data_IF_563603370092
#
_entry.id   IF_563603370092
#
_cell.length_a   1.000
_cell.length_b   1.000
_cell.length_c   1.000
_cell.angle_alpha   90.00
_cell.angle_beta   90.00
_cell.angle_gamma   90.00
#
_symmetry.space_group_name_H-M   'P 1'
#
loop_
_entity.id
_entity.type
_entity.pdbx_description
1 polymer ?
#
# COMPACT_ATOMS: atom_id res chain seq x y z
N UNK A 1 26.36 -12.10 -0.25
CA UNK A 1 25.42 -11.38 -0.16
C UNK A 1 24.27 -12.05 1.35
N UNK A 2 24.57 -11.08 2.41
CA UNK A 2 23.50 -11.67 3.38
C UNK A 2 21.98 -11.42 3.07
N UNK A 3 21.07 -11.93 3.41
CA UNK A 3 19.91 -11.98 3.68
C UNK A 3 18.66 -12.40 4.92
N UNK A 4 19.12 -11.26 5.52
CA UNK A 4 17.61 -11.62 7.21
C UNK A 4 16.52 -12.56 6.58
N UNK A 5 15.93 -11.82 5.98
CA UNK A 5 14.55 -12.12 5.66
C UNK A 5 14.26 -13.78 5.42
N UNK A 6 15.55 -14.29 4.72
CA UNK A 6 16.20 -15.67 4.28
C UNK A 6 16.84 -16.92 5.59
N UNK A 7 16.34 -15.64 6.88
CA UNK A 7 17.18 -16.57 8.36
C UNK A 7 19.16 -16.35 8.13
N UNK A 8 19.22 -15.28 7.47
CA UNK A 8 20.67 -14.88 7.65
C UNK A 8 21.40 -15.59 6.44
N UNK A 9 20.82 -16.78 5.66
CA UNK A 9 21.30 -17.29 4.36
C UNK A 9 22.28 -16.42 3.33
N UNK A 10 23.47 -16.91 3.07
CA UNK A 10 24.35 -15.92 2.38
C UNK A 10 24.56 -16.46 0.55
N UNK A 11 23.90 -15.38 0.37
CA UNK A 11 24.08 -15.45 -1.67
C UNK A 11 25.20 -15.18 -1.90
N UNK A 12 26.45 -16.50 -2.86
CA UNK A 12 27.46 -16.31 -3.46
C UNK A 12 27.24 -15.35 -4.91
N UNK A 13 27.92 -14.40 -5.07
CA UNK A 13 27.45 -13.59 -6.59
C UNK A 13 26.23 -12.71 -6.62
N UNK A 14 26.68 -11.81 -7.87
CA UNK A 14 25.60 -10.67 -7.78
C UNK A 14 24.02 -11.42 -8.66
N UNK A 15 24.37 -12.62 -9.32
CA UNK A 15 23.11 -13.80 -10.01
C UNK A 15 22.21 -13.97 -9.29
N UNK A 16 23.35 -14.82 -8.07
CA UNK A 16 22.44 -15.45 -7.47
C UNK A 16 21.69 -14.80 -6.43
N UNK A 17 22.31 -13.52 -5.75
CA UNK A 17 21.38 -12.43 -5.33
C UNK A 17 19.97 -12.18 -5.95
N UNK A 18 20.50 -11.41 -7.35
CA UNK A 18 18.95 -11.33 -7.99
C UNK A 18 17.65 -12.32 -8.02
N UNK A 19 18.20 -13.41 -8.19
CA UNK A 19 17.25 -14.63 -8.65
C UNK A 19 16.70 -14.81 -6.93
N UNK A 20 17.39 -14.70 -5.38
CA UNK A 20 16.93 -14.97 -4.35
C UNK A 20 15.53 -14.32 -4.28
N UNK A 21 15.52 -13.15 -4.81
CA UNK A 21 14.34 -12.17 -4.35
C UNK A 21 12.79 -12.95 -5.10
N UNK A 22 12.80 -13.45 -6.48
CA UNK A 22 12.05 -14.56 -6.67
C UNK A 22 12.26 -15.85 -6.16
N UNK A 23 12.82 -16.34 -5.39
CA UNK A 23 12.86 -17.83 -5.15
C UNK A 23 11.42 -17.82 -3.37
N UNK A 24 11.34 -19.29 -3.68
CA UNK A 24 10.16 -19.71 -2.75
C UNK A 24 10.34 -19.21 -1.21
N UNK A 25 11.92 -19.26 -1.09
CA UNK A 25 11.93 -18.93 0.56
C UNK A 25 12.45 -17.34 0.82
N UNK A 26 12.24 -16.70 -0.44
CA UNK A 26 12.16 -15.05 0.38
C UNK A 26 10.81 -14.69 0.48
N UNK A 27 9.88 -15.42 -0.66
CA UNK A 27 8.95 -15.09 -0.78
C UNK A 27 8.09 -15.94 0.32
N UNK A 28 8.50 -16.66 1.12
CA UNK A 28 8.22 -17.51 2.64
C UNK A 28 8.71 -16.60 3.29
N UNK A 29 9.35 -16.06 3.74
CA UNK A 29 9.93 -15.20 4.68
C UNK A 29 9.24 -13.64 4.63
N UNK A 30 9.42 -13.18 3.66
CA UNK A 30 8.11 -12.16 3.41
C UNK A 30 6.61 -12.63 3.31
N UNK A 31 5.93 -13.46 3.11
CA UNK A 31 4.89 -13.85 4.14
C UNK A 31 4.81 -14.41 4.98
N UNK A 32 5.43 -14.44 6.13
CA UNK A 32 5.52 -14.35 7.29
C UNK A 32 5.64 -13.07 8.44
N UNK A 33 6.28 -12.17 7.38
CA UNK A 33 6.04 -10.90 7.82
C UNK A 33 4.68 -10.17 7.35
N UNK A 34 3.74 -11.02 6.42
CA UNK A 34 2.36 -9.84 6.09
C UNK A 34 2.79 -9.08 4.69
N UNK A 35 4.00 -9.41 4.32
CA UNK A 35 4.34 -8.22 3.53
C UNK A 35 4.54 -9.14 2.31
N UNK A 36 3.25 -8.48 0.87
CA UNK A 36 3.41 -9.04 -0.12
C UNK A 36 5.21 -8.92 -1.55
N UNK A 37 5.46 -10.45 -1.49
CA UNK A 37 6.52 -10.07 -2.40
C UNK A 37 6.60 -9.67 -3.82
N UNK A 38 6.62 -8.41 -3.75
CA UNK A 38 6.29 -7.54 -5.39
C UNK A 38 7.95 -7.11 -5.51
N UNK A 39 7.98 -6.12 -6.82
CA UNK A 39 9.18 -6.05 -7.59
C UNK A 39 9.75 -4.71 -6.56
N UNK A 40 8.49 -4.17 -5.92
CA UNK A 40 8.96 -2.92 -5.16
C UNK A 40 10.12 -3.28 -3.82
N UNK A 41 9.99 -4.26 -3.42
CA UNK A 41 10.82 -5.11 -2.11
C UNK A 41 12.12 -5.89 -2.56
N UNK A 42 12.63 -5.67 -3.87
CA UNK A 42 13.84 -5.78 -4.87
C UNK A 42 14.77 -5.46 -4.21
N UNK A 43 15.65 -5.99 -3.28
CA UNK A 43 17.36 -5.34 -2.34
C UNK A 43 16.95 -5.38 -1.24
N UNK A 44 15.73 -5.51 -0.80
CA UNK A 44 14.78 -5.56 0.56
C UNK A 44 15.92 -6.54 1.27
N UNK A 45 16.50 -6.49 2.17
CA UNK A 45 17.32 -8.10 2.82
C UNK A 45 17.16 -7.80 4.30
N UNK A 46 16.98 -6.84 4.60
CA UNK A 46 16.90 -6.72 6.09
C UNK A 46 15.56 -6.87 6.45
N UNK A 47 14.83 -7.00 7.94
CA UNK A 47 13.61 -7.04 8.15
C UNK A 47 12.82 -5.64 8.52
N UNK A 48 13.66 -5.32 9.66
CA UNK A 48 13.35 -3.59 10.08
C UNK A 48 13.37 -2.55 8.15
N UNK A 49 13.95 -2.61 7.40
CA UNK A 49 13.57 -2.07 6.45
C UNK A 49 12.46 -2.59 5.72
N UNK A 50 11.77 -3.36 5.79
CA UNK A 50 10.87 -4.30 4.80
C UNK A 50 9.69 -3.87 5.39
N UNK A 51 9.49 -3.84 7.04
CA UNK A 51 8.49 -3.47 7.78
C UNK A 51 7.95 -1.74 7.60
N UNK A 52 9.17 -0.54 7.60
CA UNK A 52 9.20 0.63 7.06
C UNK A 52 8.68 0.28 5.90
N UNK A 53 9.24 0.23 5.04
CA UNK A 53 9.10 0.49 3.56
C UNK A 53 7.64 0.04 3.39
N UNK A 54 6.79 -1.18 4.08
CA UNK A 54 6.00 -1.86 3.75
C UNK A 54 4.72 -0.41 4.66
N UNK A 55 4.90 -0.56 5.98
CA UNK A 55 4.38 1.05 6.82
C UNK A 55 3.83 1.94 5.81
N UNK A 56 5.11 2.89 4.89
CA UNK A 56 4.82 3.70 4.13
C UNK A 56 4.01 3.19 3.13
N UNK A 57 4.36 2.51 2.41
CA UNK A 57 3.75 1.85 1.25
C UNK A 57 1.73 1.96 1.28
N UNK A 58 1.57 0.98 2.39
CA UNK A 58 0.20 0.77 3.09
C UNK A 58 -0.31 2.36 2.98
N UNK A 59 0.45 3.26 4.06
CA UNK A 59 -0.28 4.62 4.40
C UNK A 59 -0.41 5.06 2.67
N UNK A 60 0.12 5.39 2.15
CA UNK A 60 0.31 5.63 0.08
C UNK A 60 -0.88 4.83 0.03
N UNK A 61 -1.01 3.22 0.05
CA UNK A 61 -2.27 2.66 -0.91
C UNK A 61 -3.55 3.43 0.39
N UNK A 62 -3.52 3.31 0.85
CA UNK A 62 -4.85 3.49 2.18
C UNK A 62 -5.14 4.88 1.79
N UNK A 63 -4.60 5.49 1.47
CA UNK A 63 -4.82 6.98 1.05
C UNK A 63 -4.59 7.47 -0.73
N UNK A 64 -4.34 6.26 -1.25
CA UNK A 64 -4.31 6.25 -2.71
C UNK A 64 -6.50 5.57 -3.21
N UNK A 65 -6.47 4.89 -2.18
CA UNK A 65 -7.65 3.93 -1.87
C UNK A 65 -8.66 5.64 -2.27
N UNK A 66 -8.83 6.10 -2.80
CA UNK A 66 -9.90 7.02 -3.14
C UNK A 66 -11.43 6.18 -2.52
N UNK A 67 -12.13 7.03 -1.64
CA UNK A 67 -12.89 6.98 -0.73
C UNK A 67 -13.70 7.65 -2.06
N UNK A 68 -14.03 6.69 -3.16
CA UNK A 68 -15.21 7.03 -4.25
C UNK A 68 -16.60 7.57 -3.70
N UNK A 69 -17.03 7.24 -2.56
CA UNK A 69 -18.01 7.80 -2.02
C UNK A 69 -17.62 9.31 -1.52
N UNK A 70 -16.35 10.14 -1.38
CA UNK A 70 -16.54 11.30 -0.89
C UNK A 70 -15.91 12.20 -1.45
N UNK A 71 -15.90 11.78 -2.91
CA UNK A 71 -15.76 12.72 -3.70
C UNK A 71 -16.56 12.86 -5.11
N UNK A 72 -18.02 12.60 -5.03
CA UNK A 72 -18.87 13.02 -5.49
C UNK A 72 -19.53 14.55 -4.95
N UNK A 73 -18.78 16.12 -5.36
CA UNK A 73 -19.04 17.51 -5.03
C UNK A 73 -20.41 17.40 -5.77
N UNK A 74 -21.69 17.49 -5.39
CA UNK A 74 -22.72 18.15 -5.96
C UNK A 74 -22.40 19.62 -5.66
N UNK A 75 -23.20 20.51 -6.66
CA UNK A 75 -23.34 22.09 -7.11
C UNK A 75 -24.52 22.13 -6.79
N UNK A 76 -25.14 22.84 -5.38
CA UNK A 76 -26.28 23.89 -5.26
C UNK A 76 -26.92 24.71 -6.47
N UNK A 77 -28.11 24.55 -6.37
CA UNK A 77 -28.02 26.23 -7.23
C UNK A 77 -27.75 27.68 -6.83
N UNK A 78 -27.23 27.40 -5.57
CA UNK A 78 -26.25 29.10 -5.56
C UNK A 78 -24.94 28.81 -5.35
N UNK A 79 -24.03 27.61 -6.02
CA UNK A 79 -22.87 27.89 -6.35
C UNK A 79 -22.12 27.11 -4.65
N UNK A 80 -22.58 26.54 -4.30
CA UNK A 80 -21.85 25.88 -2.78
C UNK A 80 -21.60 24.35 -3.38
N UNK A 81 -20.64 24.02 -2.96
CA UNK A 81 -19.76 22.28 -3.63
C UNK A 81 -20.26 21.90 -2.29
N UNK A 82 -20.96 21.06 -1.90
CA UNK A 82 -21.74 19.52 -1.09
C UNK A 82 -21.14 18.61 -1.31
N UNK A 83 -21.15 18.12 0.04
CA UNK A 83 -20.58 16.18 -0.07
C UNK A 83 -21.90 15.31 -0.26
N UNK A 84 -22.21 14.37 -0.93
CA UNK A 84 -23.82 13.90 -1.27
C UNK A 84 -24.36 13.59 0.38
N UNK A 85 -23.82 13.48 1.70
CA UNK A 85 -24.72 13.39 2.78
C UNK A 85 -25.44 14.69 3.27
N UNK A 86 -24.29 15.69 2.74
CA UNK A 86 -25.34 17.19 2.69
C UNK A 86 -26.32 17.70 2.14
N UNK A 87 -26.06 17.12 0.79
CA UNK A 87 -27.05 17.46 -0.39
C UNK A 87 -28.22 15.99 -0.37
N UNK A 88 -28.50 15.32 0.07
CA UNK A 88 -29.15 14.54 0.53
C UNK A 88 -29.93 14.63 1.91
N UNK A 89 -29.32 15.60 2.69
CA UNK A 89 -29.82 15.66 4.05
C UNK A 89 -30.54 17.45 3.57
N UNK A 90 -29.99 18.05 2.78
CA UNK A 90 -30.83 19.48 2.45
C UNK A 90 -31.87 18.93 1.61
N UNK A 91 -32.04 18.53 0.27
CA UNK A 91 -32.66 17.79 -0.66
C UNK A 91 -33.93 17.33 0.62
N UNK A 92 -34.02 16.12 2.07
CA UNK A 92 -34.59 15.73 2.60
C UNK A 92 -35.14 17.39 3.33
N UNK A 93 -34.83 17.88 3.48
CA UNK A 93 -35.04 19.11 4.42
C UNK A 93 -35.62 20.31 3.76
N UNK A 94 -36.26 19.96 2.19
CA UNK A 94 -36.53 20.85 1.53
C UNK A 94 -36.15 22.01 1.41
N UNK A 95 -34.71 22.16 1.49
CA UNK A 95 -33.82 23.69 1.42
C UNK A 95 -33.04 23.68 0.21
N UNK A 96 -33.34 23.02 -0.94
CA UNK A 96 -32.71 22.81 -2.03
C UNK A 96 -33.62 23.23 -3.63
#
# INVERSE_FOLDING_TARGET
YPCEICGNESYRGRRNFEKHFTDSRHAYGMRCLGIPNTKHFHGVTKIEDAQELWGRLRKVLEGSQFDGDEEEEYEDSHGNVLNRAQFEDLARQGML
#
